data_IF_676596245173
#
_entry.id   IF_676596245173
#
_cell.length_a   1.000
_cell.length_b   1.000
_cell.length_c   1.000
_cell.angle_alpha   90.00
_cell.angle_beta   90.00
_cell.angle_gamma   90.00
#
_symmetry.space_group_name_H-M   'P 1'
#
loop_
_entity.id
_entity.type
_entity.pdbx_description
1 polymer ?
#
# COMPACT_ATOMS: atom_id res chain seq x y z
N UNK A 1 1.38 31.10 40.85
CA UNK A 1 0.42 30.08 40.77
C UNK A 1 0.07 29.29 39.23
N UNK A 2 -0.87 31.21 38.73
CA UNK A 2 -1.76 30.76 37.28
C UNK A 2 -0.96 30.98 36.21
N UNK A 3 0.06 31.44 36.07
CA UNK A 3 1.50 31.65 34.89
C UNK A 3 2.02 30.50 34.51
N UNK A 4 2.52 29.37 35.67
CA UNK A 4 3.14 28.54 35.34
C UNK A 4 1.94 27.13 34.61
N UNK A 5 0.97 27.48 34.86
CA UNK A 5 -0.47 26.50 34.75
C UNK A 5 -0.41 26.77 33.49
N UNK A 6 -1.04 27.98 32.96
CA UNK A 6 -1.04 28.20 31.61
C UNK A 6 -0.70 27.86 30.45
N UNK A 7 1.25 28.24 30.98
CA UNK A 7 1.84 27.50 29.94
C UNK A 7 2.16 26.42 29.49
N UNK A 8 1.79 25.23 30.66
CA UNK A 8 1.76 24.08 30.57
C UNK A 8 0.69 23.85 29.67
N UNK A 9 -0.27 24.31 29.74
CA UNK A 9 -1.56 24.14 29.31
C UNK A 9 -1.89 24.46 27.58
N UNK A 10 -0.69 25.13 27.34
CA UNK A 10 -0.60 25.54 25.72
C UNK A 10 0.24 25.21 25.07
N UNK A 11 1.58 24.16 25.98
CA UNK A 11 2.24 23.13 25.42
C UNK A 11 1.82 21.98 24.90
N UNK A 12 1.12 21.43 25.29
CA UNK A 12 0.14 20.10 25.13
C UNK A 12 -0.91 20.04 24.11
N UNK A 13 -1.44 21.35 23.79
CA UNK A 13 -2.68 21.87 22.56
C UNK A 13 -1.75 21.71 21.51
N UNK A 14 -0.52 22.15 21.02
CA UNK A 14 0.19 22.27 19.77
C UNK A 14 0.56 20.88 19.38
N UNK A 15 1.01 19.52 19.98
CA UNK A 15 1.59 18.75 19.42
C UNK A 15 0.47 17.31 19.06
N UNK A 16 -1.05 17.71 19.08
CA UNK A 16 -1.91 16.89 18.49
C UNK A 16 -2.18 16.84 17.24
N UNK A 17 -2.01 17.81 16.26
CA UNK A 17 -1.83 18.30 14.72
C UNK A 17 -1.16 17.44 13.70
N UNK A 18 -0.22 16.28 14.76
CA UNK A 18 0.70 15.63 13.48
C UNK A 18 -0.58 14.75 12.55
N UNK A 19 -0.58 14.38 11.56
CA UNK A 19 -1.12 14.08 10.36
C UNK A 19 -1.91 12.73 10.72
N UNK A 20 -3.16 12.82 10.60
CA UNK A 20 -4.11 11.65 10.33
C UNK A 20 -3.97 11.75 8.24
N UNK A 21 -2.86 11.89 7.83
CA UNK A 21 -2.90 11.32 6.39
C UNK A 21 -3.30 9.98 6.05
N UNK A 22 -4.46 9.54 6.47
CA UNK A 22 -4.95 8.69 6.02
C UNK A 22 -3.88 7.71 4.54
N UNK A 23 -3.02 7.43 4.41
CA UNK A 23 -2.14 7.13 3.41
C UNK A 23 -3.13 5.98 2.43
N UNK A 24 -4.30 6.34 1.17
CA UNK A 24 -4.52 5.82 0.86
C UNK A 24 -4.27 4.65 -0.09
N UNK A 25 -4.01 3.26 0.29
CA UNK A 25 -2.83 2.07 0.07
C UNK A 25 -3.27 2.11 -1.52
N UNK A 26 -3.53 2.66 -2.33
CA UNK A 26 -4.22 2.56 -3.85
C UNK A 26 -3.13 2.43 -4.61
N UNK A 27 -3.10 2.18 -5.81
CA UNK A 27 -1.83 2.41 -7.14
C UNK A 27 -1.56 3.60 -7.07
N UNK A 28 -0.27 3.87 -7.29
CA UNK A 28 0.51 5.25 -8.31
C UNK A 28 -0.13 5.42 -9.42
N UNK A 29 0.01 6.52 -9.82
CA UNK A 29 0.05 6.56 -11.73
C UNK A 29 0.52 5.56 -12.45
N UNK A 30 1.84 5.08 -12.19
CA UNK A 30 2.65 4.15 -12.89
C UNK A 30 3.50 3.57 -11.88
N UNK A 31 3.52 2.18 -12.53
CA UNK A 31 4.79 1.21 -11.95
C UNK A 31 6.28 1.89 -11.32
N UNK A 32 5.82 2.10 -9.97
CA UNK A 32 7.49 2.70 -10.01
C UNK A 32 8.98 1.95 -10.26
N UNK A 33 9.89 2.48 -10.36
CA UNK A 33 11.54 1.99 -10.17
C UNK A 33 11.55 1.36 -9.50
N UNK A 34 11.26 1.19 -8.26
CA UNK A 34 11.70 0.23 -7.35
C UNK A 34 10.89 -0.78 -6.82
N UNK A 35 10.69 -2.42 -7.47
CA UNK A 35 9.51 -3.28 -7.21
C UNK A 35 9.04 -3.24 -5.72
N UNK A 36 7.54 -3.54 -5.61
CA UNK A 36 6.73 -3.63 -4.23
C UNK A 36 7.58 -5.17 -4.20
N UNK A 37 7.28 -5.71 -3.15
CA UNK A 37 7.68 -7.09 -2.58
C UNK A 37 6.62 -7.72 -1.85
N UNK A 38 6.32 -8.85 -1.75
CA UNK A 38 5.23 -9.74 -0.73
C UNK A 38 6.60 -9.69 0.75
N UNK A 39 5.36 -9.24 1.92
CA UNK A 39 6.26 -9.38 2.84
C UNK A 39 5.28 -9.76 3.60
N UNK A 40 5.14 -10.47 4.98
CA UNK A 40 4.36 -10.90 5.74
C UNK A 40 3.71 -10.04 6.66
N UNK A 41 2.32 -10.06 7.05
CA UNK A 41 1.87 -9.21 7.55
C UNK A 41 2.36 -9.09 9.11
N UNK A 42 3.05 -8.09 9.98
CA UNK A 42 3.45 -7.93 10.94
C UNK A 42 2.09 -8.90 11.97
N UNK A 43 0.80 -8.54 11.59
CA UNK A 43 -0.02 -9.36 12.55
C UNK A 43 -0.87 -10.58 11.48
N UNK A 44 -0.81 -11.34 12.01
CA UNK A 44 -1.50 -11.99 10.86
C UNK A 44 -0.56 -13.43 9.98
N UNK A 45 -1.07 -13.82 9.29
CA UNK A 45 -0.69 -14.75 8.40
C UNK A 45 -0.58 -14.44 6.71
N UNK A 46 -1.30 -13.57 6.27
CA UNK A 46 -1.31 -13.11 5.12
C UNK A 46 0.43 -12.27 4.40
N UNK A 47 0.05 -12.83 3.57
CA UNK A 47 1.13 -11.84 2.94
C UNK A 47 0.81 -10.59 2.08
N UNK A 48 1.35 -9.50 2.50
CA UNK A 48 0.75 -8.10 1.92
C UNK A 48 2.00 -7.31 1.08
N UNK A 49 1.85 -6.68 -0.28
CA UNK A 49 3.09 -6.10 -0.47
C UNK A 49 3.09 -5.17 0.31
N UNK A 50 4.46 -4.89 0.19
CA UNK A 50 5.30 -3.85 0.94
C UNK A 50 5.10 -2.47 0.69
N UNK A 51 4.83 -2.13 -0.15
CA UNK A 51 4.13 -0.55 -1.00
C UNK A 51 2.82 -0.90 -2.15
N UNK A 52 1.98 -0.97 -1.90
CA UNK A 52 0.80 -0.54 -2.58
C UNK A 52 0.67 0.43 -3.65
N UNK A 53 1.39 1.68 -3.01
CA UNK A 53 1.73 2.41 -4.33
C UNK A 53 2.66 2.55 -5.48
N UNK A 54 3.59 1.49 -5.03
CA UNK A 54 4.85 1.53 -6.28
C UNK A 54 4.23 0.64 -7.48
N UNK A 55 2.56 -0.13 -7.59
CA UNK A 55 1.75 -0.22 -8.39
C UNK A 55 1.29 0.88 -9.57
N UNK A 56 1.74 0.22 -10.81
CA UNK A 56 0.56 1.49 -11.25
C UNK A 56 -1.41 0.48 -11.98
N UNK A 57 -1.77 1.40 -12.66
CA UNK A 57 -3.14 1.14 -13.01
C UNK A 57 -3.07 0.28 -14.01
N UNK A 58 -4.41 -1.13 -14.01
CA UNK A 58 -3.96 -2.23 -14.70
C UNK A 58 -3.93 -2.29 -16.52
N UNK A 59 -2.89 -2.27 -16.84
CA UNK A 59 -3.46 -2.26 -18.43
C UNK A 59 -4.18 -3.32 -19.01
N UNK A 60 -4.95 -2.63 -20.29
CA UNK A 60 -6.09 -3.28 -20.65
C UNK A 60 -5.38 -5.03 -21.03
N UNK A 61 -4.63 -5.42 -21.23
CA UNK A 61 -4.23 -6.38 -22.03
C UNK A 61 -3.55 -7.57 -21.00
N UNK A 62 -3.56 -7.27 -19.46
CA UNK A 62 -3.43 -7.43 -18.24
C UNK A 62 -4.69 -7.56 -17.26
N UNK A 63 -5.75 -7.10 -17.81
CA UNK A 63 -7.27 -7.34 -17.09
C UNK A 63 -7.61 -8.71 -16.83
N UNK A 64 -7.85 -9.46 -17.79
CA UNK A 64 -7.87 -10.55 -18.08
C UNK A 64 -7.48 -11.81 -16.58
N UNK A 65 -5.89 -11.27 -16.91
CA UNK A 65 -4.99 -12.15 -16.20
C UNK A 65 -4.85 -11.66 -14.64
N UNK A 66 -5.24 -10.43 -14.78
CA UNK A 66 -5.66 -9.87 -13.10
C UNK A 66 -6.83 -10.35 -12.62
N UNK A 67 -7.85 -10.50 -13.27
CA UNK A 67 -8.93 -11.19 -12.88
C UNK A 67 -8.91 -12.38 -11.91
N UNK A 68 -7.99 -13.54 -12.70
CA UNK A 68 -7.52 -14.96 -12.38
C UNK A 68 -6.86 -14.44 -11.30
N UNK A 69 -5.92 -13.95 -11.21
CA UNK A 69 -4.89 -13.55 -9.85
C UNK A 69 -5.60 -13.42 -8.78
N UNK A 70 -6.83 -12.33 -8.44
CA UNK A 70 -7.60 -11.69 -7.71
C UNK A 70 -8.62 -12.63 -7.26
N UNK A 71 -9.07 -13.15 -7.88
CA UNK A 71 -10.10 -14.12 -7.46
C UNK A 71 -11.16 -13.57 -8.21
N UNK A 72 -12.58 -14.39 -7.61
CA UNK A 72 -13.85 -13.78 -7.67
C UNK A 72 -14.46 -12.56 -7.02
N UNK A 73 -14.02 -12.49 -5.52
CA UNK A 73 -14.53 -11.41 -4.60
C UNK A 73 -13.57 -10.34 -4.47
N UNK A 74 -12.28 -10.01 -5.26
CA UNK A 74 -11.57 -8.83 -5.54
C UNK A 74 -11.03 -8.37 -7.16
N UNK A 75 -10.64 -7.23 -6.81
CA UNK A 75 -10.70 -6.67 -8.50
C UNK A 75 -9.14 -6.66 -8.26
N UNK A 76 -8.48 -6.51 -9.79
CA UNK A 76 -7.23 -6.23 -9.85
C UNK A 76 -7.14 -4.67 -10.26
N UNK A 77 -6.54 -3.95 -8.87
CA UNK A 77 -6.82 -2.16 -9.22
C UNK A 77 -5.32 -2.06 -9.31
N UNK A 78 -4.54 -2.97 -9.53
CA UNK A 78 -3.05 -2.22 -9.73
C UNK A 78 -2.35 -3.56 -10.15
N UNK A 79 -0.95 -3.32 -11.19
CA UNK A 79 -0.17 -4.18 -11.96
C UNK A 79 0.95 -3.54 -11.45
N UNK A 80 2.22 -4.15 -11.40
CA UNK A 80 3.69 -3.98 -11.45
C UNK A 80 4.50 -5.25 -12.35
N UNK A 81 5.12 -4.66 -13.38
CA UNK A 81 5.56 -5.84 -14.28
C UNK A 81 7.28 -6.57 -13.74
N UNK A 82 7.80 -6.11 -12.57
CA UNK A 82 8.88 -6.61 -11.56
C UNK A 82 8.55 -6.85 -10.21
N UNK A 83 6.83 -7.13 -9.68
CA UNK A 83 6.40 -7.25 -8.68
C UNK A 83 7.49 -8.47 -8.28
N UNK A 84 7.62 -8.55 -6.97
CA UNK A 84 8.47 -9.40 -6.41
C UNK A 84 8.07 -10.20 -5.14
N UNK A 85 8.67 -11.68 -5.32
CA UNK A 85 7.84 -12.62 -4.19
C UNK A 85 8.64 -12.42 -2.49
N UNK A 86 8.59 -12.99 -1.76
CA UNK A 86 9.02 -12.57 -0.52
C UNK A 86 10.61 -13.01 -0.25
N UNK A 87 11.07 -13.26 -1.08
CA UNK A 87 12.62 -13.96 -1.71
C UNK A 87 13.27 -13.05 -2.36
N UNK A 88 12.46 -11.99 -3.23
CA UNK A 88 12.83 -11.01 -3.85
C UNK A 88 12.90 -11.07 -5.47
N UNK A 89 12.48 -12.18 -5.64
CA UNK A 89 12.14 -12.72 -7.26
C UNK A 89 10.80 -11.75 -7.97
N UNK A 90 11.56 -11.69 -8.75
CA UNK A 90 10.22 -11.15 -9.61
C UNK A 90 9.54 -12.09 -10.63
N UNK A 91 8.09 -11.95 -10.24
CA UNK A 91 7.06 -12.74 -10.93
C UNK A 91 7.41 -12.86 -12.56
N UNK A 92 7.34 -13.50 -13.14
CA UNK A 92 7.25 -13.72 -14.92
C UNK A 92 6.10 -12.61 -15.25
N UNK A 93 5.36 -12.94 -15.20
CA UNK A 93 3.88 -12.21 -15.44
C UNK A 93 3.62 -10.85 -15.22
N UNK A 94 4.85 -10.48 -14.17
CA UNK A 94 4.55 -9.03 -13.55
C UNK A 94 3.00 -9.78 -11.83
N UNK A 95 3.37 -8.44 -11.13
CA UNK A 95 2.25 -9.03 -9.94
C UNK A 95 0.79 -7.94 -9.68
N UNK A 96 -0.06 -8.14 -8.93
CA UNK A 96 -1.52 -7.49 -9.61
C UNK A 96 -1.20 -7.22 -7.80
N UNK A 97 -1.80 -5.74 -7.42
CA UNK A 97 -2.15 -5.37 -6.56
C UNK A 97 -4.06 -5.70 -6.30
N UNK A 98 -4.69 -6.50 -5.08
CA UNK A 98 -5.83 -7.05 -5.29
C UNK A 98 -6.59 -6.21 -4.31
N UNK A 99 -7.69 -5.77 -4.33
CA UNK A 99 -8.88 -4.58 -3.61
C UNK A 99 -9.94 -5.58 -3.55
N UNK A 100 -10.86 -5.48 -2.65
CA UNK A 100 -12.32 -5.70 -2.68
C UNK A 100 -12.88 -5.39 -3.67
N UNK A 101 -13.90 -5.99 -4.28
CA UNK A 101 -14.85 -5.56 -5.29
C UNK A 101 -15.83 -4.04 -4.83
#
# INVERSE_FOLDING_TARGET
MKMKRMIAVLTVAAFLAVSMAAFAAGPGKKPDRVPPKLQSAILGNEMLWDRPEAFGPVPKSKRNLGKQVCGAEKKAVGYHPKAQDENGKAFPKGGFLCAPK
#
